data_IF_028231730753
#
_entry.id   IF_028231730753
#
_cell.length_a   1.000
_cell.length_b   1.000
_cell.length_c   1.000
_cell.angle_alpha   90.00
_cell.angle_beta   90.00
_cell.angle_gamma   90.00
#
_symmetry.space_group_name_H-M   'P 1'
#
loop_
_entity.id
_entity.type
_entity.pdbx_description
1 polymer ?
#
# COMPACT_ATOMS: atom_id res chain seq x y z
N UNK A 1 58.67 -22.03 60.57
CA UNK A 1 57.55 -21.43 61.23
C UNK A 1 56.84 -20.64 60.06
N UNK A 2 55.68 -21.46 59.30
CA UNK A 2 54.92 -20.47 58.08
C UNK A 2 54.91 -19.91 57.67
N UNK A 3 55.34 -20.01 55.86
CA UNK A 3 54.76 -19.29 54.84
C UNK A 3 53.68 -19.45 54.29
N UNK A 4 53.27 -18.34 53.98
CA UNK A 4 51.66 -17.99 54.19
C UNK A 4 52.02 -18.09 52.29
N UNK A 5 51.19 -18.70 51.78
CA UNK A 5 50.99 -18.38 50.24
C UNK A 5 49.18 -17.34 49.92
N UNK A 6 49.61 -16.36 49.21
CA UNK A 6 48.55 -15.69 49.15
C UNK A 6 47.51 -16.35 47.59
N UNK A 7 46.62 -17.15 47.17
CA UNK A 7 46.46 -17.22 46.32
C UNK A 7 45.24 -16.10 45.62
N UNK A 8 45.41 -15.22 44.70
CA UNK A 8 44.59 -14.17 44.38
C UNK A 8 43.74 -15.16 42.77
N UNK A 9 42.69 -15.28 43.48
CA UNK A 9 41.58 -15.92 42.07
C UNK A 9 40.85 -14.96 41.07
N UNK A 10 41.43 -14.48 40.33
CA UNK A 10 41.35 -13.42 38.96
C UNK A 10 40.08 -14.26 38.63
N UNK A 11 38.74 -13.31 39.18
CA UNK A 11 37.51 -14.05 38.40
C UNK A 11 37.47 -13.14 37.14
N UNK A 12 37.33 -14.21 36.01
CA UNK A 12 37.68 -13.65 34.32
C UNK A 12 35.77 -13.52 33.92
N UNK A 13 35.10 -13.00 34.08
CA UNK A 13 33.66 -12.07 33.89
C UNK A 13 33.60 -12.76 32.16
N UNK A 14 32.63 -13.76 31.74
CA UNK A 14 32.61 -13.79 30.27
C UNK A 14 32.04 -12.69 30.01
N UNK A 15 32.42 -12.31 28.33
CA UNK A 15 32.22 -11.09 27.41
C UNK A 15 30.60 -11.56 27.06
N UNK A 16 29.63 -10.18 27.99
CA UNK A 16 28.45 -10.49 27.08
C UNK A 16 28.22 -10.60 25.90
N UNK A 17 27.35 -11.47 25.01
CA UNK A 17 27.15 -11.11 23.20
C UNK A 17 26.30 -9.64 23.37
N UNK A 18 26.90 -9.48 22.37
CA UNK A 18 26.77 -8.24 21.59
C UNK A 18 25.51 -8.46 21.06
N UNK A 19 24.10 -8.28 21.74
CA UNK A 19 22.96 -8.20 20.96
C UNK A 19 23.03 -7.29 20.03
N UNK A 20 23.30 -7.75 18.64
CA UNK A 20 22.90 -7.66 17.67
C UNK A 20 21.35 -7.01 16.92
N UNK A 21 20.88 -5.63 17.40
CA UNK A 21 19.57 -5.21 17.19
C UNK A 21 19.01 -5.30 15.47
N UNK A 22 18.20 -6.24 15.37
CA UNK A 22 18.14 -6.27 13.85
C UNK A 22 17.65 -4.62 13.59
N UNK A 23 18.00 -4.02 12.04
CA UNK A 23 17.41 -3.01 12.17
C UNK A 23 15.55 -2.94 12.12
N UNK A 24 14.55 -2.37 12.84
CA UNK A 24 13.10 -2.57 12.03
C UNK A 24 13.04 -1.89 10.94
N UNK A 25 12.48 -2.95 10.16
CA UNK A 25 12.11 -2.61 8.74
C UNK A 25 10.91 -2.04 8.73
N UNK A 26 11.25 -0.28 9.05
CA UNK A 26 9.90 0.11 8.45
C UNK A 26 9.80 -0.31 7.36
N UNK A 27 8.08 -0.68 6.71
CA UNK A 27 7.46 -0.56 6.01
C UNK A 27 6.54 0.51 5.78
N UNK A 28 7.21 1.71 5.00
CA UNK A 28 6.67 2.78 4.77
C UNK A 28 5.18 2.09 3.62
N UNK A 29 4.21 1.92 4.58
CA UNK A 29 2.91 1.80 3.93
C UNK A 29 2.50 2.81 3.19
N UNK A 30 2.47 3.28 2.02
CA UNK A 30 2.47 4.48 1.27
C UNK A 30 0.65 4.75 1.35
N UNK A 31 0.34 5.94 1.77
CA UNK A 31 -0.93 6.43 2.05
C UNK A 31 -1.90 5.67 1.38
N UNK A 32 -3.02 5.14 0.87
CA UNK A 32 -4.01 5.04 0.13
C UNK A 32 -4.71 6.66 -0.33
N UNK A 33 -5.00 6.96 -0.91
CA UNK A 33 -6.10 7.77 -1.64
C UNK A 33 -7.22 7.36 -2.42
N UNK A 34 -8.48 7.79 -1.88
CA UNK A 34 -9.89 7.35 -2.70
C UNK A 34 -9.85 8.86 -3.91
N UNK A 35 -9.90 8.43 -5.39
CA UNK A 35 -10.19 9.18 -6.48
C UNK A 35 -11.39 9.66 -6.66
N UNK A 36 -11.75 10.68 -7.04
CA UNK A 36 -13.45 11.18 -6.78
C UNK A 36 -13.62 10.86 -8.57
N UNK A 37 -15.02 9.95 -8.59
CA UNK A 37 -14.96 9.58 -9.62
C UNK A 37 -16.49 10.14 -10.24
N UNK A 38 -16.87 10.59 -11.51
CA UNK A 38 -17.70 10.96 -11.99
C UNK A 38 -18.52 9.76 -13.19
N UNK A 39 -19.34 9.65 -13.41
CA UNK A 39 -20.05 8.97 -14.42
C UNK A 39 -20.28 9.62 -15.45
N UNK A 40 -19.93 9.14 -16.97
CA UNK A 40 -20.04 9.77 -18.29
C UNK A 40 -21.07 8.34 -19.25
N UNK A 41 -21.52 8.83 -19.77
CA UNK A 41 -21.97 7.68 -21.04
C UNK A 41 -21.03 6.99 -21.79
N UNK A 42 -21.32 5.91 -21.58
CA UNK A 42 -20.32 4.71 -22.44
C UNK A 42 -20.64 4.46 -23.92
N UNK A 43 -20.36 4.27 -25.05
CA UNK A 43 -20.64 4.09 -26.04
C UNK A 43 -20.47 2.25 -26.15
N UNK A 44 -20.49 1.85 -25.39
CA UNK A 44 -20.82 0.04 -25.57
C UNK A 44 -22.22 -0.14 -24.55
N UNK A 45 -22.91 -0.76 -25.35
CA UNK A 45 -24.17 -1.20 -24.56
C UNK A 45 -23.99 -2.05 -23.10
N UNK A 46 -24.48 -1.98 -22.67
CA UNK A 46 -24.86 -2.01 -21.14
C UNK A 46 -23.80 -1.86 -20.60
N UNK A 47 -22.85 -0.89 -20.64
CA UNK A 47 -21.56 -0.67 -19.99
C UNK A 47 -22.10 0.69 -19.25
N UNK A 48 -21.27 1.33 -18.63
CA UNK A 48 -21.53 2.32 -17.87
C UNK A 48 -19.63 3.25 -17.56
N UNK A 49 -19.41 4.30 -18.28
CA UNK A 49 -18.03 4.94 -18.39
C UNK A 49 -18.03 5.92 -16.90
N UNK A 50 -16.89 5.85 -16.59
CA UNK A 50 -16.34 6.05 -14.91
C UNK A 50 -15.15 7.04 -15.76
N UNK A 51 -14.86 8.28 -14.90
CA UNK A 51 -14.00 9.03 -15.08
C UNK A 51 -13.58 9.31 -13.27
N UNK A 52 -12.23 8.93 -12.88
CA UNK A 52 -11.66 9.45 -11.91
C UNK A 52 -10.52 10.53 -12.17
N UNK A 53 -10.24 11.26 -10.90
CA UNK A 53 -9.35 12.20 -11.45
C UNK A 53 -8.47 12.47 -10.08
N UNK A 54 -7.18 12.44 -10.38
CA UNK A 54 -6.70 13.15 -9.07
C UNK A 54 -6.67 14.26 -8.88
N UNK A 55 -7.25 14.80 -7.46
CA UNK A 55 -7.67 15.77 -7.06
C UNK A 55 -6.61 16.14 -5.88
N UNK A 56 -5.67 15.55 -5.75
CA UNK A 56 -4.59 15.95 -4.97
C UNK A 56 -3.41 16.71 -5.41
N UNK A 57 -2.63 17.37 -4.80
CA UNK A 57 -1.83 18.37 -5.53
C UNK A 57 -0.55 17.43 -5.66
N UNK A 58 -0.05 15.85 -5.48
CA UNK A 58 0.84 15.46 -6.11
C UNK A 58 0.75 14.14 -7.05
N UNK A 59 1.33 13.57 -7.33
CA UNK A 59 1.53 12.28 -8.23
C UNK A 59 0.83 10.93 -7.35
N UNK A 60 -0.42 10.05 -8.06
CA UNK A 60 -0.65 9.24 -7.51
C UNK A 60 -0.16 7.80 -8.40
N UNK A 61 -0.10 6.55 -8.08
CA UNK A 61 0.53 5.75 -8.85
C UNK A 61 -0.35 4.33 -7.88
N UNK A 62 -0.52 3.55 -8.89
CA UNK A 62 -1.15 2.24 -8.65
C UNK A 62 -2.36 2.31 -8.69
N UNK A 63 -3.60 3.02 -9.60
CA UNK A 63 -4.58 3.33 -9.84
C UNK A 63 -5.61 2.32 -9.93
N UNK A 64 -6.14 1.69 -8.33
CA UNK A 64 -7.09 0.61 -9.26
C UNK A 64 -8.59 1.38 -9.33
N UNK A 65 -9.53 0.94 -9.91
CA UNK A 65 -11.02 0.79 -9.49
C UNK A 65 -11.55 -0.66 -9.09
N UNK A 66 -12.49 -0.76 -8.28
CA UNK A 66 -12.79 -1.79 -7.23
C UNK A 66 -14.26 -1.82 -7.77
N UNK A 67 -14.59 -2.76 -8.18
CA UNK A 67 -15.86 -3.28 -8.56
C UNK A 67 -16.26 -4.76 -7.59
N UNK A 68 -17.83 -4.76 -7.70
CA UNK A 68 -18.37 -6.05 -6.64
C UNK A 68 -19.15 -6.47 -7.86
N UNK A 69 -19.45 -7.84 -7.59
CA UNK A 69 -20.29 -8.37 -8.73
C UNK A 69 -22.30 -8.22 -7.62
N UNK A 70 -22.68 -8.63 -8.67
CA UNK A 70 -24.35 -8.22 -8.50
C UNK A 70 -24.64 -9.32 -7.19
N UNK A 71 -24.00 -10.03 -5.94
CA UNK A 71 -23.80 -10.44 -4.68
C UNK A 71 -23.24 -9.47 -3.91
N UNK A 72 -22.60 -8.36 -3.92
CA UNK A 72 -21.47 -7.73 -3.74
C UNK A 72 -20.12 -8.42 -3.34
N UNK A 73 -19.90 -9.50 -4.01
CA UNK A 73 -18.62 -10.15 -3.94
C UNK A 73 -17.40 -9.39 -4.68
N UNK A 74 -16.10 -8.88 -4.03
CA UNK A 74 -14.99 -8.22 -4.99
C UNK A 74 -14.38 -9.17 -6.38
N UNK A 75 -14.94 -8.61 -7.07
CA UNK A 75 -14.73 -9.16 -8.46
C UNK A 75 -13.26 -8.77 -8.99
N UNK A 76 -13.03 -7.04 -8.87
CA UNK A 76 -12.23 -6.85 -9.94
C UNK A 76 -11.21 -5.75 -9.03
N UNK A 77 -10.10 -5.35 -8.95
CA UNK A 77 -9.19 -4.07 -9.00
C UNK A 77 -8.76 -4.29 -10.20
N UNK A 78 -8.92 -3.52 -11.20
CA UNK A 78 -8.07 -3.01 -12.36
C UNK A 78 -7.16 -2.16 -12.01
N UNK A 79 -6.16 -2.27 -12.75
CA UNK A 79 -4.56 -1.78 -12.77
C UNK A 79 -4.92 -0.72 -13.86
N UNK A 80 -5.48 0.71 -13.91
CA UNK A 80 -6.78 1.40 -15.21
C UNK A 80 -5.01 2.23 -15.34
N UNK A 81 -4.48 2.77 -14.04
CA UNK A 81 -3.09 3.26 -14.46
C UNK A 81 -1.87 3.66 -13.41
N UNK A 82 -0.82 2.89 -14.00
CA UNK A 82 0.60 3.05 -13.66
C UNK A 82 1.00 4.44 -12.59
N UNK A 83 0.45 5.39 -13.07
CA UNK A 83 0.86 6.91 -12.52
C UNK A 83 -0.15 7.88 -12.97
N UNK A 84 -0.73 8.74 -12.74
CA UNK A 84 -1.77 10.04 -12.54
C UNK A 84 -1.35 11.02 -12.00
N UNK A 85 -0.74 11.49 -12.58
CA UNK A 85 -0.45 13.17 -12.38
C UNK A 85 -1.57 14.13 -11.77
N UNK A 86 -1.24 15.48 -10.68
CA UNK A 86 -2.31 15.97 -10.35
C UNK A 86 -3.03 16.58 -11.50
N UNK A 87 -4.75 16.90 -10.94
CA UNK A 87 -5.47 17.11 -11.36
C UNK A 87 -6.03 16.38 -13.14
N UNK A 88 -4.93 15.32 -13.51
CA UNK A 88 -5.07 14.56 -14.38
C UNK A 88 -6.36 13.47 -14.33
N UNK A 89 -7.03 13.22 -15.50
CA UNK A 89 -8.21 11.95 -15.29
C UNK A 89 -7.86 10.75 -15.69
N UNK A 90 -8.24 9.56 -15.67
CA UNK A 90 -8.44 8.62 -16.40
C UNK A 90 -9.66 7.59 -16.67
N UNK A 91 -9.98 6.98 -17.42
CA UNK A 91 -11.36 6.94 -18.06
C UNK A 91 -11.26 5.24 -18.29
N UNK A 92 -12.42 4.58 -17.78
CA UNK A 92 -12.42 2.99 -17.89
C UNK A 92 -14.31 2.89 -17.71
N UNK A 93 -14.54 1.71 -17.96
CA UNK A 93 -16.06 1.08 -18.11
C UNK A 93 -16.03 -0.10 -17.09
N UNK A 94 -17.52 -0.30 -16.83
CA UNK A 94 -17.78 -1.07 -16.17
C UNK A 94 -19.04 -1.96 -17.12
N UNK A 95 -19.26 -3.09 -16.84
CA UNK A 95 -20.47 -3.60 -17.93
C UNK A 95 -21.31 -4.39 -17.08
N UNK A 96 -22.52 -5.07 -17.87
CA UNK A 96 -23.71 -5.26 -16.54
C UNK A 96 -22.99 -6.77 -16.16
N UNK A 97 -23.41 -6.87 -14.75
CA UNK A 97 -23.28 -7.67 -14.15
C UNK A 97 -22.09 -7.32 -13.32
N UNK A 98 -21.77 -5.91 -12.94
CA UNK A 98 -20.61 -5.28 -11.97
C UNK A 98 -21.08 -4.43 -11.58
N UNK A 99 -21.08 -3.72 -9.95
CA UNK A 99 -21.42 -2.58 -9.75
C UNK A 99 -19.88 -2.29 -9.05
N UNK A 100 -20.03 -0.55 -9.67
CA UNK A 100 -18.88 0.49 -9.12
C UNK A 100 -19.01 0.21 -7.65
N UNK A 101 -17.40 0.33 -6.92
CA UNK A 101 -17.37 0.84 -5.44
C UNK A 101 -16.61 1.97 -5.45
N UNK A 102 -15.27 2.11 -5.88
CA UNK A 102 -14.59 2.93 -5.70
C UNK A 102 -13.23 3.11 -6.55
N UNK A 103 -12.45 3.94 -6.78
CA UNK A 103 -11.04 3.93 -7.27
C UNK A 103 -9.83 4.54 -5.86
N UNK A 104 -9.39 3.71 -6.16
CA UNK A 104 -8.06 3.48 -5.05
C UNK A 104 -6.65 4.08 -5.56
N UNK A 105 -6.03 4.78 -5.38
CA UNK A 105 -4.42 4.73 -5.72
C UNK A 105 -3.40 4.95 -4.55
N UNK A 106 -2.22 5.12 -4.49
CA UNK A 106 -1.40 5.18 -3.36
C UNK A 106 -0.54 6.03 -3.88
N UNK A 107 -0.08 7.15 -2.67
CA UNK A 107 0.52 8.47 -2.85
C UNK A 107 1.90 8.17 -3.16
N UNK A 108 2.53 9.16 -3.95
CA UNK A 108 4.13 8.96 -4.39
C UNK A 108 4.81 8.90 -3.16
#
# INVERSE_FOLDING_TARGET
MMTLFLEITLLLSPPTPLQRSKPAVFTQTRPLVYLPVTTQQSNRPQCIGFVARNASNRPVRRVYANATDSKGTPIRKLLFSSSLKPRETVAFELCQGESFRNVEAQQE
#
